data_IF_000340554547
#
_entry.id   IF_000340554547
#
_cell.length_a   1.000
_cell.length_b   1.000
_cell.length_c   1.000
_cell.angle_alpha   90.00
_cell.angle_beta   90.00
_cell.angle_gamma   90.00
#
_symmetry.space_group_name_H-M   'P 1'
#
loop_
_entity.id
_entity.type
_entity.pdbx_description
1 polymer ?
#
# COMPACT_ATOMS: atom_id res chain seq x y z
N UNK A 1 18.03 1.86 10.77
CA UNK A 1 18.99 1.46 10.19
C UNK A 1 19.79 -0.21 10.48
N UNK A 2 20.58 -0.08 9.17
CA UNK A 2 21.25 -1.60 9.32
C UNK A 2 22.73 -1.69 9.06
N UNK A 3 23.11 -2.58 9.42
CA UNK A 3 24.49 -2.92 9.14
C UNK A 3 25.44 -3.68 8.42
N UNK A 4 25.91 -3.79 7.38
CA UNK A 4 26.82 -5.38 6.51
C UNK A 4 28.04 -5.36 7.44
N UNK A 5 27.94 -6.37 8.02
CA UNK A 5 29.24 -6.96 8.09
C UNK A 5 30.38 -7.79 6.90
N UNK A 6 31.87 -7.77 6.83
CA UNK A 6 32.21 -8.36 5.87
C UNK A 6 32.62 -9.43 7.01
N UNK A 7 32.16 -11.28 6.23
CA UNK A 7 32.61 -11.91 6.55
C UNK A 7 33.60 -13.40 5.99
N UNK A 8 34.16 -14.64 6.68
CA UNK A 8 34.79 -14.74 5.84
C UNK A 8 33.72 -16.27 5.47
N UNK A 9 34.28 -17.30 5.23
CA UNK A 9 33.41 -18.25 4.74
C UNK A 9 32.80 -19.38 5.88
N UNK A 10 33.10 -18.88 7.02
CA UNK A 10 32.34 -19.51 8.38
C UNK A 10 31.99 -18.29 9.02
N UNK A 11 30.96 -17.54 8.37
CA UNK A 11 30.79 -15.66 9.21
C UNK A 11 31.44 -15.54 10.33
N UNK A 12 32.38 -15.36 10.46
CA UNK A 12 33.32 -14.68 11.21
C UNK A 12 33.55 -13.76 10.69
N UNK A 13 33.08 -12.40 11.12
CA UNK A 13 33.29 -10.97 11.00
C UNK A 13 35.03 -10.80 10.74
N UNK A 14 35.19 -9.88 9.70
CA UNK A 14 36.66 -10.04 9.09
C UNK A 14 36.80 -8.23 9.15
N UNK A 15 37.72 -7.74 10.16
CA UNK A 15 38.45 -6.83 10.21
C UNK A 15 39.57 -6.09 9.25
N UNK A 16 39.48 -4.68 8.93
CA UNK A 16 39.99 -4.13 8.13
C UNK A 16 40.17 -4.22 6.38
N UNK A 17 38.95 -4.59 6.20
CA UNK A 17 37.99 -4.55 5.21
C UNK A 17 37.39 -2.94 4.94
N UNK A 18 37.89 -2.38 3.51
CA UNK A 18 37.28 -1.17 3.14
C UNK A 18 37.00 -1.46 2.36
N UNK A 19 36.06 -0.92 1.56
CA UNK A 19 35.21 -0.78 0.38
C UNK A 19 34.29 0.58 -0.04
N UNK A 20 34.71 1.17 -1.05
CA UNK A 20 34.14 2.35 -1.16
C UNK A 20 32.60 2.22 -2.00
N UNK A 21 32.47 1.12 -2.35
CA UNK A 21 30.92 0.76 -3.05
C UNK A 21 30.22 -0.17 -3.25
N UNK A 22 29.65 -0.02 -1.53
CA UNK A 22 28.76 -1.15 -0.72
C UNK A 22 27.33 -0.73 -1.40
N UNK A 23 26.69 -1.45 -2.56
CA UNK A 23 25.22 -1.14 -2.93
C UNK A 23 24.47 -1.77 -2.02
N UNK A 24 23.06 -1.37 -1.52
CA UNK A 24 21.90 -1.16 -0.65
C UNK A 24 21.00 -1.25 -1.19
N UNK A 25 20.12 -2.45 -1.42
CA UNK A 25 18.61 -2.26 -1.84
C UNK A 25 17.58 -3.34 -1.02
N UNK A 26 16.52 -2.67 -1.35
CA UNK A 26 15.47 -3.13 -0.63
C UNK A 26 14.41 -4.21 -1.35
N UNK A 27 13.69 -4.89 -0.90
CA UNK A 27 12.49 -5.65 -1.72
C UNK A 27 11.21 -4.55 -1.54
N UNK A 28 11.47 -3.48 -1.16
CA UNK A 28 9.93 -2.58 -1.61
C UNK A 28 10.08 -2.23 -2.86
N UNK A 29 8.66 -2.43 -3.32
CA UNK A 29 8.31 -2.04 -4.91
C UNK A 29 9.03 -0.21 -4.97
N UNK A 30 8.14 0.25 -3.85
CA UNK A 30 8.54 1.94 -4.04
C UNK A 30 9.64 2.18 -3.57
N UNK A 31 10.59 1.93 -2.80
CA UNK A 31 11.77 2.13 -2.70
C UNK A 31 12.79 1.02 -2.69
N UNK A 32 13.09 0.53 -3.80
CA UNK A 32 14.07 -0.66 -3.92
C UNK A 32 15.64 0.01 -3.90
N UNK A 33 15.91 1.07 -4.35
CA UNK A 33 17.21 1.60 -4.25
C UNK A 33 17.37 2.59 -3.07
N UNK A 34 18.48 2.10 -1.97
CA UNK A 34 18.65 2.52 -0.64
C UNK A 34 19.81 3.42 -0.82
N UNK A 35 20.61 3.17 -1.61
CA UNK A 35 22.17 4.02 -1.91
C UNK A 35 23.37 2.92 -2.08
N UNK A 36 24.62 3.74 -1.83
CA UNK A 36 25.90 3.33 -1.73
C UNK A 36 26.45 3.87 -0.81
N UNK A 37 27.22 2.84 0.15
CA UNK A 37 27.70 2.98 1.24
C UNK A 37 29.50 2.68 1.31
N UNK A 38 30.12 3.21 2.40
CA UNK A 38 31.63 3.03 2.59
C UNK A 38 31.25 1.87 3.43
N UNK A 39 32.16 1.06 2.86
CA UNK A 39 32.27 0.14 4.49
C UNK A 39 33.69 -0.07 5.05
N UNK A 40 33.96 0.64 6.18
CA UNK A 40 35.25 0.98 7.15
C UNK A 40 35.29 -0.08 7.98
N UNK A 41 36.73 -1.32 8.54
CA UNK A 41 36.98 -1.74 9.09
C UNK A 41 35.94 -2.97 9.14
N UNK A 42 35.55 -3.60 8.12
CA UNK A 42 34.81 -5.28 7.82
C UNK A 42 33.16 -4.52 8.34
N UNK A 43 32.64 -3.64 8.65
CA UNK A 43 31.49 -2.38 8.08
C UNK A 43 31.00 -1.29 7.39
N UNK A 44 29.73 -1.92 7.14
CA UNK A 44 29.38 -0.66 6.34
C UNK A 44 27.45 -0.65 7.41
N UNK A 45 27.43 0.37 7.53
CA UNK A 45 25.89 1.39 7.94
C UNK A 45 25.02 1.89 7.28
N UNK A 46 24.03 1.43 7.26
CA UNK A 46 22.75 2.39 6.13
C UNK A 46 22.17 2.87 7.52
N UNK A 47 22.02 4.10 7.03
CA UNK A 47 21.06 5.03 8.00
C UNK A 47 19.54 5.51 7.08
N UNK A 48 19.13 6.21 7.82
CA UNK A 48 17.84 6.84 7.40
C UNK A 48 16.84 5.43 5.68
N UNK A 49 16.65 4.34 6.34
CA UNK A 49 15.76 3.17 5.21
C UNK A 49 14.83 4.01 5.55
N UNK A 50 13.76 4.38 4.39
CA UNK A 50 12.52 4.83 4.92
C UNK A 50 11.61 3.86 3.45
N UNK A 51 11.85 2.44 4.18
CA UNK A 51 10.70 1.74 3.20
C UNK A 51 8.95 2.04 3.27
N UNK A 52 8.14 1.96 2.26
CA UNK A 52 6.79 2.86 2.51
C UNK A 52 5.85 1.17 2.21
N UNK A 53 5.97 -0.08 2.14
CA UNK A 53 5.26 -0.78 1.56
C UNK A 53 5.66 -2.07 3.02
N UNK A 54 4.00 -1.78 3.74
CA UNK A 54 3.63 -2.85 5.03
C UNK A 54 4.08 -4.18 4.60
N UNK A 55 4.23 -4.69 5.34
CA UNK A 55 4.66 -6.48 4.84
C UNK A 55 6.40 -6.75 5.75
N UNK A 56 6.42 -7.91 5.10
CA UNK A 56 7.71 -8.91 5.54
C UNK A 56 8.48 -8.00 4.22
N UNK A 57 9.81 -7.51 4.93
CA UNK A 57 10.53 -6.72 3.64
C UNK A 57 12.24 -7.17 3.99
N UNK A 58 13.11 -7.31 3.12
CA UNK A 58 14.21 -7.78 3.37
C UNK A 58 15.46 -6.62 2.57
N UNK A 59 16.70 -6.35 3.31
CA UNK A 59 17.31 -5.88 2.26
C UNK A 59 19.03 -6.57 1.78
N UNK A 60 19.32 -5.69 0.67
CA UNK A 60 20.44 -6.70 0.09
C UNK A 60 21.53 -5.58 -0.17
N UNK A 61 22.71 -6.42 0.38
CA UNK A 61 23.98 -5.91 0.27
C UNK A 61 25.04 -6.30 -0.74
N UNK A 62 25.14 -5.64 -1.55
CA UNK A 62 26.33 -6.32 -2.69
C UNK A 62 27.44 -5.08 -2.54
N UNK A 63 29.03 -5.87 -2.96
CA UNK A 63 30.23 -5.20 -3.21
C UNK A 63 29.97 -4.96 -4.64
N UNK A 64 30.46 -4.04 -5.23
CA UNK A 64 30.01 -3.37 -6.49
C UNK A 64 31.58 -2.59 -6.54
N UNK A 65 32.63 -2.37 -5.84
CA UNK A 65 34.13 -1.61 -5.83
C UNK A 65 34.50 -2.28 -6.76
N UNK A 66 35.09 -3.39 -6.94
CA UNK A 66 35.77 -3.98 -7.90
C UNK A 66 37.30 -4.30 -7.76
N UNK A 67 37.18 -4.24 -5.90
CA UNK A 67 38.80 -4.32 -5.33
C UNK A 67 38.72 -5.37 -4.61
N UNK A 68 39.84 -6.25 -4.48
CA UNK A 68 40.13 -7.45 -4.07
C UNK A 68 40.11 -7.18 -2.41
N UNK A 69 39.81 -8.08 -1.15
CA UNK A 69 39.07 -9.39 -1.90
C UNK A 69 37.45 -8.73 -1.87
N UNK A 70 36.85 -9.22 -3.21
CA UNK A 70 35.84 -9.56 -3.35
C UNK A 70 35.11 -10.17 -2.74
N UNK A 71 33.69 -9.37 -2.06
CA UNK A 71 32.69 -9.33 -1.19
C UNK A 71 31.67 -9.62 -2.03
N UNK A 72 31.03 -11.42 -1.30
CA UNK A 72 29.51 -12.17 -2.27
C UNK A 72 28.26 -11.00 -1.59
N UNK A 73 27.35 -10.63 -2.72
CA UNK A 73 26.30 -10.37 -1.68
C UNK A 73 25.39 -11.03 -1.13
N UNK A 74 24.83 -10.74 0.06
CA UNK A 74 24.18 -10.66 0.73
C UNK A 74 22.65 -10.34 1.28
N UNK A 75 21.71 -10.92 1.79
CA UNK A 75 20.44 -10.61 1.87
C UNK A 75 20.35 -11.19 3.35
N UNK A 76 19.49 -9.81 4.44
CA UNK A 76 19.16 -9.64 5.89
C UNK A 76 18.06 -11.29 6.27
N UNK A 77 17.59 -11.03 6.96
CA UNK A 77 16.33 -12.01 7.31
C UNK A 77 15.24 -10.80 6.85
N UNK A 78 14.37 -11.42 6.84
CA UNK A 78 12.86 -11.16 6.90
C UNK A 78 12.56 -10.23 8.25
N UNK A 79 12.11 -9.25 8.09
CA UNK A 79 11.72 -7.84 8.96
C UNK A 79 10.21 -7.42 8.45
N UNK A 80 9.31 -7.33 9.22
CA UNK A 80 8.12 -6.63 9.40
C UNK A 80 7.99 -5.15 9.44
N UNK A 81 7.29 -4.64 8.35
CA UNK A 81 7.06 -3.48 8.60
C UNK A 81 5.90 -2.96 8.48
N UNK A 82 5.55 -2.53 9.68
CA UNK A 82 3.86 -2.30 9.97
C UNK A 82 2.97 -0.66 8.98
N UNK A 83 2.51 -0.94 8.73
CA UNK A 83 1.64 0.37 8.69
C UNK A 83 1.49 1.48 9.19
N UNK A 84 1.73 2.71 8.86
CA UNK A 84 1.70 4.30 10.12
C UNK A 84 0.44 4.10 10.64
N UNK A 85 0.27 5.03 11.14
CA UNK A 85 -1.36 5.64 11.24
C UNK A 85 -1.95 5.72 10.31
N UNK A 86 -3.56 5.69 10.70
CA UNK A 86 -4.21 5.79 9.66
C UNK A 86 -4.79 7.07 9.03
N UNK A 87 -4.57 7.29 7.81
CA UNK A 87 -4.77 8.70 7.71
C UNK A 87 -5.72 8.92 6.48
N UNK A 88 -6.27 7.69 5.93
CA UNK A 88 -7.04 7.55 4.06
C UNK A 88 -8.13 6.71 4.39
N UNK A 89 -9.12 7.01 4.09
CA UNK A 89 -10.28 5.63 2.88
C UNK A 89 -9.69 5.46 1.45
N UNK A 90 -9.78 4.29 0.73
CA UNK A 90 -9.81 4.19 -0.07
C UNK A 90 -10.97 3.05 -0.36
N UNK A 91 -11.86 3.61 -1.54
CA UNK A 91 -12.73 2.76 -2.33
C UNK A 91 -12.12 1.92 -3.13
N UNK A 92 -12.46 0.60 -3.01
CA UNK A 92 -12.23 0.47 -4.75
C UNK A 92 -13.70 -0.60 -5.23
N UNK A 93 -13.83 -0.56 -6.59
CA UNK A 93 -14.67 -1.17 -7.89
C UNK A 93 -14.20 -2.44 -8.24
N UNK A 94 -15.24 -3.19 -8.94
CA UNK A 94 -14.69 -4.51 -9.64
C UNK A 94 -13.45 -3.60 -10.34
N UNK A 95 -12.60 -4.21 -10.92
CA UNK A 95 -11.78 -4.26 -12.02
C UNK A 95 -10.19 -3.18 -11.07
N UNK A 96 -10.38 -2.89 -10.30
CA UNK A 96 -9.63 -2.09 -9.32
C UNK A 96 -8.79 -3.66 -8.67
N UNK A 97 -7.60 -2.59 -8.25
CA UNK A 97 -6.70 -3.73 -7.24
C UNK A 97 -5.77 -2.83 -6.26
N UNK A 98 -5.85 -3.16 -4.99
CA UNK A 98 -4.69 -2.16 -4.11
C UNK A 98 -2.94 -2.31 -4.58
N UNK A 99 -3.06 -1.07 -4.00
CA UNK A 99 -1.07 -0.95 -4.24
C UNK A 99 -0.82 -0.34 -3.12
N UNK A 100 -0.25 -1.02 -2.38
CA UNK A 100 -0.15 -0.27 -0.93
C UNK A 100 1.84 0.29 -0.88
N UNK A 101 1.93 0.82 -0.21
CA UNK A 101 3.18 1.97 -0.82
C UNK A 101 3.39 2.79 -1.73
N UNK A 102 2.38 2.78 -2.30
CA UNK A 102 2.00 3.97 -3.43
C UNK A 102 2.04 5.73 -2.87
N UNK A 103 2.77 6.52 -3.59
CA UNK A 103 2.48 7.72 -3.32
C UNK A 103 1.64 8.26 -4.19
N UNK A 104 0.40 7.57 -5.34
CA UNK A 104 -0.41 7.80 -5.92
C UNK A 104 -1.70 7.45 -5.06
N UNK A 105 -2.69 7.05 -5.93
CA UNK A 105 -4.07 6.87 -5.51
C UNK A 105 -4.42 5.89 -4.85
N UNK A 106 -3.51 5.00 -5.02
CA UNK A 106 -3.25 3.12 -4.15
C UNK A 106 -4.29 2.31 -4.75
N UNK A 107 -3.99 2.62 -5.99
CA UNK A 107 -5.07 1.44 -6.61
C UNK A 107 -4.41 1.71 -8.19
N UNK A 108 -4.95 -0.02 -9.15
CA UNK A 108 -4.59 -0.05 -10.56
C UNK A 108 -5.51 -0.69 -10.79
N UNK A 109 -5.75 -1.20 -11.99
CA UNK A 109 -6.39 -1.48 -12.65
C UNK A 109 -7.65 -0.80 -13.32
N UNK A 110 -8.68 -0.73 -13.78
CA UNK A 110 -9.45 -0.08 -14.89
C UNK A 110 -10.98 -0.91 -14.12
N UNK A 111 -11.52 0.25 -13.26
CA UNK A 111 -13.24 -0.03 -13.15
C UNK A 111 -13.84 -0.86 -14.39
N UNK A 112 -14.46 -1.96 -14.21
CA UNK A 112 -15.22 -2.99 -14.82
C UNK A 112 -16.75 -2.22 -15.06
N UNK A 113 -16.82 -1.79 -16.18
CA UNK A 113 -18.43 -1.64 -16.62
C UNK A 113 -20.09 -2.24 -16.01
N UNK A 114 -20.53 -1.70 -14.90
CA UNK A 114 -21.24 -2.02 -14.51
C UNK A 114 -23.06 -2.20 -15.50
N UNK A 115 -23.76 -2.72 -14.92
CA UNK A 115 -25.22 -2.94 -15.51
C UNK A 115 -25.79 -1.99 -14.48
N UNK A 116 -26.95 -1.00 -15.08
CA UNK A 116 -28.14 -0.65 -14.45
C UNK A 116 -28.85 -1.78 -14.08
N UNK A 117 -29.42 -1.55 -12.41
CA UNK A 117 -30.41 -2.55 -12.17
C UNK A 117 -29.72 -3.97 -11.83
N UNK A 118 -28.04 -4.06 -11.94
CA UNK A 118 -27.47 -5.14 -11.31
C UNK A 118 -26.69 -4.57 -9.95
N UNK A 119 -26.30 -5.84 -9.24
CA UNK A 119 -25.28 -5.07 -7.96
C UNK A 119 -24.10 -5.45 -8.06
N UNK A 120 -23.31 -4.69 -7.81
CA UNK A 120 -21.87 -4.91 -7.58
C UNK A 120 -21.00 -4.81 -6.28
N UNK A 121 -20.01 -5.11 -5.86
CA UNK A 121 -19.40 -4.86 -4.35
C UNK A 121 -18.23 -3.97 -4.60
N UNK A 122 -18.35 -3.30 -3.80
CA UNK A 122 -17.21 -1.96 -3.53
C UNK A 122 -16.44 -2.48 -2.01
N UNK A 123 -14.98 -2.23 -2.34
CA UNK A 123 -14.26 -2.91 -0.94
C UNK A 123 -14.14 -1.25 -0.72
N UNK A 124 -13.85 -0.86 0.70
CA UNK A 124 -13.52 0.37 1.50
C UNK A 124 -12.36 -0.13 2.44
N UNK A 125 -11.43 0.29 2.46
CA UNK A 125 -10.18 0.15 3.11
C UNK A 125 -9.85 0.99 4.21
N UNK A 126 -9.67 1.28 5.49
CA UNK A 126 -8.92 2.10 6.19
C UNK A 126 -7.41 1.69 5.95
N UNK A 127 -6.56 3.12 5.34
CA UNK A 127 -5.32 2.84 4.93
C UNK A 127 -4.26 3.94 5.36
N UNK A 128 -3.01 3.78 5.84
CA UNK A 128 -2.37 5.02 5.78
C UNK A 128 -1.92 6.02 4.59
N UNK A 129 -0.84 6.94 4.98
CA UNK A 129 -0.36 8.02 4.17
C UNK A 129 -0.12 7.36 2.96
N UNK A 130 0.44 5.71 2.82
CA UNK A 130 0.92 4.99 1.62
C UNK A 130 0.11 3.98 1.13
N UNK A 131 -0.93 3.96 1.71
CA UNK A 131 -2.04 2.89 1.05
C UNK A 131 -2.06 2.04 1.76
N UNK A 132 -1.09 1.52 2.60
CA UNK A 132 -1.22 0.29 3.50
C UNK A 132 -2.24 0.19 4.08
N UNK A 133 -2.99 -1.12 4.15
CA UNK A 133 -3.89 -1.51 5.11
C UNK A 133 -3.67 -1.27 6.10
N UNK A 134 -4.52 -0.93 7.17
CA UNK A 134 -4.44 -0.56 8.90
C UNK A 134 -5.24 -1.57 9.41
N UNK A 135 -4.92 -2.56 9.62
CA UNK A 135 -6.11 -3.70 9.99
C UNK A 135 -6.34 -3.65 11.48
N UNK A 136 -5.96 -2.93 12.30
CA UNK A 136 -6.30 -2.42 13.82
C UNK A 136 -7.38 -1.45 14.11
N UNK A 137 -7.07 -0.43 12.62
CA UNK A 137 -8.38 0.68 12.71
C UNK A 137 -10.11 0.53 12.14
N UNK A 138 -10.27 1.08 13.59
CA UNK A 138 -12.25 1.12 13.55
C UNK A 138 -12.95 2.76 13.46
N UNK A 139 -13.68 2.10 12.28
CA UNK A 139 -14.85 3.77 12.09
C UNK A 139 -15.85 3.56 11.11
N UNK A 140 -16.63 4.00 11.72
CA UNK A 140 -18.10 4.10 10.83
C UNK A 140 -18.10 4.78 10.06
N UNK A 141 -18.33 3.97 8.67
CA UNK A 141 -18.09 4.87 7.24
C UNK A 141 -19.69 4.49 6.85
N UNK A 142 -19.72 5.06 5.49
CA UNK A 142 -21.09 4.98 4.31
C UNK A 142 -20.33 5.26 3.13
N UNK A 143 -20.68 4.12 2.37
CA UNK A 143 -20.72 4.72 0.79
C UNK A 143 -21.59 5.74 0.24
N UNK A 144 -20.94 6.55 -0.72
CA UNK A 144 -21.30 7.58 -1.33
C UNK A 144 -22.14 7.38 -3.03
N UNK A 145 -23.01 7.00 -3.53
CA UNK A 145 -22.98 6.96 -4.55
C UNK A 145 -23.41 8.39 -5.54
N UNK A 146 -23.31 8.53 -6.64
CA UNK A 146 -23.89 9.99 -6.48
C UNK A 146 -25.38 9.61 -8.10
N UNK A 147 -26.01 8.26 -8.46
CA UNK A 147 -26.58 8.33 -8.57
C UNK A 147 -27.98 8.26 -7.54
N UNK A 148 -28.96 9.55 -7.66
CA UNK A 148 -29.86 9.38 -6.81
C UNK A 148 -30.78 8.45 -6.67
N UNK A 149 -31.12 7.15 -7.35
CA UNK A 149 -31.99 6.07 -7.44
C UNK A 149 -30.95 4.81 -7.27
N UNK A 150 -29.80 4.47 -6.77
CA UNK A 150 -29.16 3.58 -6.23
C UNK A 150 -29.46 3.33 -5.30
N UNK A 151 -29.61 2.18 -4.84
CA UNK A 151 -29.38 1.56 -3.43
C UNK A 151 -27.69 1.15 -3.12
N UNK A 152 -27.69 1.52 -1.48
CA UNK A 152 -25.95 1.03 -1.13
C UNK A 152 -26.59 0.17 -0.04
N UNK A 153 -26.20 -0.77 0.29
CA UNK A 153 -26.38 -2.08 1.22
C UNK A 153 -24.70 -2.12 1.91
N UNK A 154 -24.38 -2.21 3.46
CA UNK A 154 -25.38 -1.57 4.43
C UNK A 154 -25.34 -0.10 3.94
N UNK A 155 -26.12 1.16 4.22
CA UNK A 155 -26.08 2.28 4.39
C UNK A 155 -24.78 2.79 4.73
N UNK A 156 -24.20 2.53 6.24
CA UNK A 156 -23.56 2.42 6.60
C UNK A 156 -22.87 1.13 7.70
N UNK A 157 -21.46 1.23 7.84
CA UNK A 157 -21.03 0.40 8.83
C UNK A 157 -20.09 0.68 9.41
N UNK A 158 -19.62 0.24 10.82
CA UNK A 158 -18.44 -0.16 11.40
C UNK A 158 -17.47 -1.07 10.25
N UNK A 159 -16.07 0.06 10.16
CA UNK A 159 -15.36 -1.15 9.30
C UNK A 159 -13.67 -1.67 10.10
N UNK A 160 -13.60 -2.57 10.46
CA UNK A 160 -12.37 -2.66 11.31
C UNK A 160 -11.06 -3.04 9.75
N UNK A 161 -10.21 -1.88 9.47
CA UNK A 161 -9.17 -2.38 8.41
C UNK A 161 -9.94 -2.11 6.92
N UNK A 162 -11.01 -3.21 6.58
CA UNK A 162 -11.57 -3.04 5.65
C UNK A 162 -12.88 -3.67 5.69
N UNK A 163 -14.01 -3.75 4.89
CA UNK A 163 -15.19 -3.82 4.37
C UNK A 163 -15.56 -3.46 3.67
N UNK A 164 -17.05 -4.55 2.59
CA UNK A 164 -17.29 -4.21 1.79
C UNK A 164 -19.02 -3.73 1.60
N UNK A 165 -18.94 -3.27 0.67
CA UNK A 165 -20.80 -2.49 0.64
C UNK A 165 -21.22 -3.02 -0.84
N UNK A 166 -22.29 -3.07 -0.70
CA UNK A 166 -22.86 -3.52 -1.99
C UNK A 166 -24.09 -2.44 -2.89
N UNK A 167 -23.68 -2.20 -4.03
CA UNK A 167 -24.12 -1.04 -4.61
C UNK A 167 -24.94 -1.48 -5.95
N UNK A 168 -26.31 -0.75 -6.40
CA UNK A 168 -26.96 -0.65 -7.21
C UNK A 168 -27.39 0.29 -7.70
N UNK A 169 -26.64 0.52 -8.97
CA UNK A 169 -27.05 1.62 -9.89
C UNK A 169 -28.41 1.49 -10.57
N UNK A 170 -29.44 2.61 -10.68
CA UNK A 170 -30.36 2.35 -11.49
C UNK A 170 -30.13 3.57 -13.06
N UNK A 171 -29.55 4.61 -12.99
CA UNK A 171 -29.67 5.06 -13.93
C UNK A 171 -27.62 4.81 -14.55
N UNK A 172 -28.04 4.76 -15.99
CA UNK A 172 -27.12 4.59 -17.06
C UNK A 172 -26.34 5.95 -17.47
N UNK A 173 -25.02 5.64 -17.57
CA UNK A 173 -23.74 6.64 -18.17
C UNK A 173 -23.26 6.11 -16.42
N UNK A 174 -21.73 7.76 -16.58
CA UNK A 174 -20.93 7.39 -15.26
C UNK A 174 -21.83 7.74 -14.00
N UNK A 175 -21.34 6.94 -12.98
CA UNK A 175 -21.41 6.87 -11.81
C UNK A 175 -20.44 6.77 -11.12
N UNK A 176 -20.01 7.98 -9.91
CA UNK A 176 -19.25 7.87 -8.64
C UNK A 176 -19.24 7.49 -7.62
N UNK A 177 -18.52 6.95 -7.09
CA UNK A 177 -18.51 6.08 -5.69
C UNK A 177 -17.32 6.38 -4.85
N UNK A 178 -17.72 6.93 -3.65
CA UNK A 178 -16.73 7.41 -3.05
C UNK A 178 -16.82 6.48 -1.10
N UNK A 179 -16.04 6.29 -0.16
CA UNK A 179 -16.35 6.43 0.59
C UNK A 179 -16.22 7.43 1.79
N UNK A 180 -16.95 7.70 2.40
CA UNK A 180 -17.10 8.59 3.90
C UNK A 180 -17.44 8.12 4.97
N UNK A 181 -16.38 8.79 6.40
CA UNK A 181 -16.94 8.56 7.23
C UNK A 181 -18.19 9.03 7.85
N UNK A 182 -18.82 8.48 8.83
CA UNK A 182 -20.62 9.12 9.25
C UNK A 182 -20.35 10.08 10.11
N UNK A 183 -19.09 10.11 10.83
CA UNK A 183 -19.06 10.60 12.22
C UNK A 183 -17.09 11.52 11.70
N UNK A 184 -17.20 13.19 11.58
CA UNK A 184 -16.00 13.54 11.49
C UNK A 184 -15.13 13.80 12.24
N UNK A 185 -15.19 13.14 13.66
CA UNK A 185 -13.73 12.38 14.26
C UNK A 185 -14.06 11.52 15.17
N UNK A 186 -12.76 10.96 14.48
CA UNK A 186 -12.82 9.34 15.55
C UNK A 186 -12.53 9.74 17.00
N UNK A 187 -12.97 8.92 17.58
CA UNK A 187 -12.62 8.78 18.87
C UNK A 187 -10.96 8.42 19.14
N UNK A 188 -10.35 7.95 18.52
CA UNK A 188 -9.05 7.54 18.57
C UNK A 188 -7.99 8.27 17.39
N UNK A 189 -8.56 9.20 16.84
CA UNK A 189 -6.96 9.89 15.92
C UNK A 189 -8.00 11.30 15.04
N UNK A 190 -7.20 11.29 14.21
CA UNK A 190 -7.12 12.68 12.93
C UNK A 190 -8.38 11.88 12.07
N UNK A 191 -9.34 13.16 11.34
CA UNK A 191 -10.06 12.96 10.26
C UNK A 191 -9.35 11.79 9.17
N UNK A 192 -10.00 10.73 8.91
CA UNK A 192 -9.40 10.21 7.73
C UNK A 192 -9.90 10.90 6.19
N UNK A 193 -8.47 11.23 5.44
CA UNK A 193 -8.81 12.59 4.40
C UNK A 193 -9.37 11.00 3.58
N UNK A 194 -10.77 12.00 2.82
CA UNK A 194 -11.96 10.70 1.75
C UNK A 194 -10.98 10.57 0.65
N UNK A 195 -11.04 9.68 -0.05
CA UNK A 195 -10.64 9.02 -1.65
C UNK A 195 -11.46 9.97 -2.69
N UNK A 196 -10.46 10.19 -3.56
CA UNK A 196 -11.19 10.29 -4.92
C UNK A 196 -12.22 9.35 -5.36
N UNK A 197 -12.82 10.02 -5.63
CA UNK A 197 -14.22 9.41 -6.35
C UNK A 197 -13.86 8.52 -7.10
N UNK A 198 -14.55 7.10 -6.99
CA UNK A 198 -14.12 6.45 -8.55
C UNK A 198 -15.24 5.89 -9.44
N UNK A 199 -14.83 6.63 -10.28
CA UNK A 199 -15.87 6.44 -11.78
C UNK A 199 -16.33 4.87 -12.09
N UNK A 200 -17.47 4.49 -12.62
CA UNK A 200 -17.57 3.77 -12.87
C UNK A 200 -18.62 3.95 -13.67
N UNK A 201 -18.19 3.21 -15.03
CA UNK A 201 -19.65 3.23 -16.17
C UNK A 201 -20.64 2.26 -15.99
N UNK A 202 -21.89 3.04 -16.07
CA UNK A 202 -22.68 2.41 -15.81
C UNK A 202 -23.71 1.95 -17.52
N UNK A 203 -23.64 0.44 -18.24
CA UNK A 203 -24.83 0.04 -19.38
C UNK A 203 -26.12 -0.02 -18.82
N UNK A 204 -26.76 0.66 -19.84
CA UNK A 204 -28.09 0.29 -20.19
C UNK A 204 -28.66 -1.29 -19.32
N UNK A 205 -29.98 -0.98 -18.75
CA UNK A 205 -30.50 -2.22 -18.65
C UNK A 205 -31.12 -2.92 -19.61
N UNK A 206 -31.30 -4.66 -19.57
CA UNK A 206 -31.94 -4.84 -20.55
C UNK A 206 -33.37 -4.50 -20.84
N UNK A 207 -33.88 -4.36 -22.36
CA UNK A 207 -34.73 -3.74 -22.53
C UNK A 207 -35.93 -4.52 -21.73
N UNK A 208 -36.72 -4.17 -21.01
CA UNK A 208 -38.45 -4.97 -21.02
C UNK A 208 -39.50 -4.45 -21.89
N UNK A 209 -39.79 -5.56 -22.23
CA UNK A 209 -41.28 -5.52 -22.96
C UNK A 209 -42.15 -5.10 -22.28
#
# INVERSE_FOLDING_TARGET
NATAYAADSRYNRVYGIAKSNIRATADDPFYPAIGFYTMTDGSATVSNIALRTAGTRSLTFADLSGTSPSLGSTVSGGFTLNPTNPTRLRAMVPGESRVPGSTGNGRSGTPVAQQAGASFTVTVDITDSFWNLTPGASQEIRLVCDDPFSSVVPASQVITGSATFTVTPIRAGQTYVRAEMVNAVPSWGPTLTVDTATVVDVAPGVPSR
#
